data_IF_453934376041
#
_entry.id   IF_453934376041
#
_cell.length_a   1.000
_cell.length_b   1.000
_cell.length_c   1.000
_cell.angle_alpha   90.00
_cell.angle_beta   90.00
_cell.angle_gamma   90.00
#
_symmetry.space_group_name_H-M   'P 1'
#
loop_
_entity.id
_entity.type
_entity.pdbx_description
1 polymer ?
#
# COMPACT_ATOMS: atom_id res chain seq x y z
N UNK A 1 -3.37 8.46 -8.27
CA UNK A 1 -2.47 7.42 -7.30
C UNK A 1 -3.28 7.47 -6.06
N UNK A 2 -3.50 6.16 -5.62
CA UNK A 2 -3.73 5.84 -4.10
C UNK A 2 -2.93 5.36 -3.64
N UNK A 3 -2.46 5.71 -1.98
CA UNK A 3 -1.87 5.13 -1.40
C UNK A 3 -2.36 3.73 -0.21
N UNK A 4 -1.66 3.18 0.13
CA UNK A 4 -2.40 2.21 1.09
C UNK A 4 -2.07 1.82 2.29
N UNK A 5 -1.66 2.25 3.58
CA UNK A 5 -1.22 2.22 4.64
C UNK A 5 -1.80 0.46 4.88
N UNK A 6 -0.80 -0.64 5.24
CA UNK A 6 -1.17 -1.48 6.53
C UNK A 6 -1.05 -0.99 7.49
N UNK A 7 -2.06 -1.24 8.40
CA UNK A 7 -2.02 -1.21 9.84
C UNK A 7 -2.38 -2.36 10.73
N UNK A 8 -2.11 -2.65 11.80
CA UNK A 8 -2.33 -3.74 12.49
C UNK A 8 -3.81 -4.94 12.15
N UNK A 9 -4.34 -4.51 11.60
CA UNK A 9 -5.03 -5.92 10.59
C UNK A 9 -4.50 -6.48 10.12
N UNK A 10 -3.07 -6.78 9.66
CA UNK A 10 -2.47 -7.73 9.27
C UNK A 10 -2.42 -8.96 9.98
N UNK A 11 -2.62 -8.64 11.66
CA UNK A 11 -2.75 -9.86 12.12
C UNK A 11 -4.12 -10.64 12.88
N UNK A 12 -5.04 -10.21 12.23
CA UNK A 12 -6.25 -10.55 12.38
C UNK A 12 -7.24 -11.02 11.02
N UNK A 13 -7.05 -12.86 11.00
CA UNK A 13 -7.78 -13.81 10.29
C UNK A 13 -6.92 -14.21 8.45
N UNK A 14 -7.82 -15.39 8.26
CA UNK A 14 -7.34 -15.93 7.34
C UNK A 14 -7.53 -15.30 6.01
N UNK A 15 -8.70 -14.65 6.03
CA UNK A 15 -9.72 -14.37 4.92
C UNK A 15 -8.75 -12.20 4.75
N UNK A 16 -8.08 -11.70 5.17
CA UNK A 16 -8.14 -10.57 5.73
C UNK A 16 -6.99 -9.98 3.85
N UNK A 17 -5.92 -11.24 3.32
CA UNK A 17 -5.49 -12.00 2.42
C UNK A 17 -6.22 -11.46 1.05
N UNK A 18 -6.93 -12.00 1.08
CA UNK A 18 -8.11 -12.50 0.09
C UNK A 18 -8.77 -10.80 -0.20
N UNK A 19 -9.29 -10.79 0.85
CA UNK A 19 -9.64 -9.18 1.09
C UNK A 19 -9.32 -8.40 0.44
N UNK A 20 -7.68 -7.90 0.81
CA UNK A 20 -6.60 -7.28 0.31
C UNK A 20 -6.34 -7.35 -1.09
N UNK A 21 -6.58 -8.34 -1.65
CA UNK A 21 -6.05 -8.68 -3.14
C UNK A 21 -6.77 -8.38 -3.80
N UNK A 22 -8.55 -8.44 -3.41
CA UNK A 22 -9.95 -8.22 -4.34
C UNK A 22 -9.56 -6.62 -4.41
N UNK A 23 -9.43 -6.27 -3.06
CA UNK A 23 -9.53 -4.62 -3.31
C UNK A 23 -8.72 -4.39 -4.14
N UNK A 24 -7.39 -4.34 -4.24
CA UNK A 24 -6.08 -4.19 -4.88
C UNK A 24 -6.56 -4.38 -6.50
N UNK A 25 -7.04 -5.57 -6.90
CA UNK A 25 -7.34 -5.94 -8.20
C UNK A 25 -8.73 -4.97 -8.75
N UNK A 26 -9.86 -4.62 -7.40
CA UNK A 26 -10.79 -4.15 -8.00
C UNK A 26 -10.25 -2.31 -8.40
N UNK A 27 -9.69 -2.13 -7.60
CA UNK A 27 -9.22 -0.72 -7.56
C UNK A 27 -8.69 -0.50 -8.64
N UNK A 28 -7.53 -1.24 -9.15
CA UNK A 28 -6.43 -1.17 -10.36
C UNK A 28 -7.40 -1.48 -11.74
N UNK A 29 -8.25 -2.29 -11.65
CA UNK A 29 -9.40 -2.54 -12.62
C UNK A 29 -9.96 -1.04 -12.94
N UNK A 30 -10.24 -0.51 -12.09
CA UNK A 30 -10.95 1.33 -12.12
C UNK A 30 -9.76 1.84 -12.23
N UNK A 31 -8.83 1.65 -13.03
CA UNK A 31 -7.61 2.62 -13.08
C UNK A 31 -6.51 3.14 -12.14
N UNK A 32 -7.12 3.08 -11.06
CA UNK A 32 -6.33 3.06 -9.68
C UNK A 32 -4.75 2.74 -10.06
N UNK A 33 -3.72 3.67 -10.33
CA UNK A 33 -2.35 3.03 -9.38
C UNK A 33 -2.13 3.24 -7.98
N UNK A 34 -1.98 2.02 -7.37
CA UNK A 34 -1.95 2.03 -5.75
C UNK A 34 -0.75 1.71 -5.48
N UNK A 35 -0.09 2.15 -4.77
CA UNK A 35 0.94 2.34 -4.11
C UNK A 35 0.86 1.68 -1.94
N UNK A 36 1.42 0.56 -1.71
CA UNK A 36 1.49 0.35 -0.25
C UNK A 36 2.50 0.43 0.49
N UNK A 37 2.38 1.12 1.81
CA UNK A 37 3.62 1.11 2.38
C UNK A 37 2.99 0.02 3.38
N UNK A 38 4.21 -0.71 3.99
CA UNK A 38 4.33 -1.71 5.49
C UNK A 38 4.68 -0.95 6.16
N UNK A 39 3.76 -0.78 7.46
CA UNK A 39 4.21 -0.84 9.13
C UNK A 39 5.54 -1.84 9.23
N UNK A 40 5.87 -2.65 8.78
CA UNK A 40 6.75 -3.14 9.37
C UNK A 40 8.34 -2.25 8.45
N UNK A 41 8.09 -2.04 7.18
CA UNK A 41 8.99 -1.19 6.29
C UNK A 41 9.05 0.35 7.20
N UNK A 42 8.38 0.42 7.29
CA UNK A 42 7.92 1.69 8.15
C UNK A 42 8.80 1.75 9.28
N UNK A 43 8.46 0.68 9.85
CA UNK A 43 9.10 1.28 11.57
C UNK A 43 10.50 0.66 11.00
N UNK A 44 10.97 0.17 10.65
CA UNK A 44 12.15 -0.23 9.87
C UNK A 44 13.04 0.57 9.49
N UNK A 45 12.67 1.42 8.59
CA UNK A 45 13.52 2.78 7.56
C UNK A 45 12.02 3.71 7.01
N UNK A 46 11.81 4.51 7.98
CA UNK A 46 10.81 5.45 7.49
C UNK A 46 11.47 6.49 6.78
N UNK A 47 12.50 6.54 6.47
CA UNK A 47 12.94 7.77 5.60
C UNK A 47 13.17 7.30 4.35
N UNK A 48 13.85 6.09 4.20
CA UNK A 48 13.70 5.47 2.50
C UNK A 48 12.31 5.12 2.32
N UNK A 49 11.26 4.72 2.98
CA UNK A 49 9.88 4.68 2.53
C UNK A 49 8.93 5.97 2.23
N UNK A 50 10.00 7.21 2.63
CA UNK A 50 9.48 8.36 2.13
C UNK A 50 9.82 8.59 1.10
N UNK A 51 11.14 8.75 0.80
CA UNK A 51 11.13 8.97 -0.51
C UNK A 51 10.86 8.13 -1.39
N UNK A 52 10.60 6.47 -1.59
CA UNK A 52 10.22 5.57 -2.69
C UNK A 52 8.57 6.76 -3.01
N UNK A 53 7.94 6.48 -1.78
CA UNK A 53 6.72 7.20 -1.37
C UNK A 53 6.52 9.09 -2.75
N UNK A 54 7.72 9.59 -2.36
CA UNK A 54 7.63 10.88 -3.28
C UNK A 54 7.76 10.46 -4.50
N UNK A 55 8.61 9.65 -4.98
CA UNK A 55 9.17 9.37 -6.34
C UNK A 55 8.04 8.63 -6.56
N UNK A 56 7.13 7.77 -6.10
CA UNK A 56 6.18 7.43 -7.03
C UNK A 56 5.05 8.24 -7.07
N UNK A 57 4.81 9.14 -6.28
CA UNK A 57 4.00 10.52 -6.36
C UNK A 57 4.44 11.48 -7.45
N UNK A 58 5.64 11.50 -7.68
CA UNK A 58 6.12 13.02 -8.44
C UNK A 58 6.58 11.74 -10.15
N UNK A 59 6.49 10.61 -10.38
CA UNK A 59 6.10 9.76 -11.73
C UNK A 59 4.84 9.95 -11.83
N UNK A 60 3.65 10.04 -11.12
CA UNK A 60 2.38 9.95 -11.66
C UNK A 60 1.60 11.05 -11.93
N UNK A 61 2.33 12.30 -11.96
CA UNK A 61 2.03 13.47 -12.34
C UNK A 61 2.41 13.45 -14.06
#
# INVERSE_FOLDING_TARGET
MGIECDGASYHSSSTARDRDRLRQQVLERLGWRIHRIWSTEWFRNKPEQIRLLVEKINKSQ
#
